data_IF_521493558677
#
_entry.id   IF_521493558677
#
_cell.length_a   1.000
_cell.length_b   1.000
_cell.length_c   1.000
_cell.angle_alpha   90.00
_cell.angle_beta   90.00
_cell.angle_gamma   90.00
#
_symmetry.space_group_name_H-M   'P 1'
#
loop_
_entity.id
_entity.type
_entity.pdbx_description
1 polymer ?
2 non-polymer ?
3 non-polymer ?
4 non-polymer ?
5 water ?
#
# COMPACT_ATOMS: atom_id res chain seq x y z
N UNK A 1 21.16 6.62 -10.92
CA UNK A 1 20.09 6.86 -9.93
C UNK A 1 19.64 5.50 -9.42
N UNK A 2 19.43 4.55 -10.33
CA UNK A 2 19.00 3.18 -9.92
C UNK A 2 20.22 2.26 -10.03
N UNK A 3 20.56 1.54 -8.96
CA UNK A 3 21.83 0.78 -8.95
C UNK A 3 21.64 -0.62 -9.56
N UNK A 4 21.36 -0.69 -10.86
CA UNK A 4 21.10 -1.90 -11.54
C UNK A 4 22.26 -2.91 -11.42
N UNK A 5 23.47 -2.43 -11.42
CA UNK A 5 24.68 -3.31 -11.42
C UNK A 5 24.80 -4.04 -10.08
N UNK A 6 24.57 -3.29 -8.96
CA UNK A 6 24.58 -3.88 -7.64
C UNK A 6 23.41 -4.82 -7.52
N UNK A 7 22.20 -4.35 -7.93
CA UNK A 7 21.04 -5.12 -7.65
C UNK A 7 21.09 -6.44 -8.46
N UNK A 8 21.38 -6.33 -9.72
CA UNK A 8 21.36 -7.53 -10.52
C UNK A 8 22.24 -8.59 -9.77
N UNK A 9 23.38 -8.12 -9.23
CA UNK A 9 24.49 -9.02 -8.76
C UNK A 9 23.78 -9.82 -7.67
N UNK A 10 22.97 -9.13 -6.89
CA UNK A 10 22.29 -9.86 -5.85
C UNK A 10 21.43 -10.90 -6.58
N UNK A 11 20.67 -10.46 -7.61
CA UNK A 11 19.54 -11.33 -8.03
C UNK A 11 20.15 -12.55 -8.77
N UNK A 12 21.24 -12.34 -9.49
CA UNK A 12 21.83 -13.38 -10.31
C UNK A 12 22.61 -14.37 -9.43
N UNK A 13 22.76 -14.04 -8.13
CA UNK A 13 23.82 -14.75 -7.34
C UNK A 13 23.57 -16.27 -7.35
N UNK A 14 22.30 -16.68 -7.31
CA UNK A 14 22.04 -18.13 -7.35
C UNK A 14 22.04 -18.81 -8.72
N UNK A 15 22.44 -18.12 -9.81
CA UNK A 15 22.41 -18.71 -11.10
C UNK A 15 21.03 -19.09 -11.59
N UNK A 16 21.02 -19.97 -12.56
CA UNK A 16 19.75 -20.54 -13.07
C UNK A 16 19.08 -19.75 -14.19
N UNK A 17 19.83 -18.81 -14.80
CA UNK A 17 19.43 -18.06 -16.01
C UNK A 17 17.99 -17.49 -15.88
N UNK A 18 17.77 -16.64 -14.90
CA UNK A 18 16.40 -16.29 -14.50
C UNK A 18 15.84 -15.16 -15.36
N UNK A 19 16.71 -14.40 -16.03
CA UNK A 19 16.29 -13.27 -16.84
C UNK A 19 15.65 -12.14 -16.06
N UNK A 20 16.20 -11.84 -14.87
CA UNK A 20 15.72 -10.70 -14.09
C UNK A 20 15.76 -9.42 -14.95
N UNK A 21 14.70 -8.62 -14.91
CA UNK A 21 14.66 -7.34 -15.64
C UNK A 21 13.92 -6.33 -14.76
N UNK A 22 14.37 -5.06 -14.78
CA UNK A 22 13.73 -3.99 -14.01
C UNK A 22 12.33 -3.77 -14.58
N UNK A 23 11.35 -3.53 -13.72
CA UNK A 23 9.98 -3.21 -14.20
C UNK A 23 9.45 -1.90 -13.61
N UNK A 24 10.21 -1.23 -12.74
CA UNK A 24 9.92 0.16 -12.39
C UNK A 24 11.08 1.02 -12.89
N UNK A 30 16.12 2.13 -5.75
CA UNK A 30 15.05 1.21 -5.13
C UNK A 30 14.00 0.74 -6.16
N UNK A 31 14.33 -0.33 -6.87
CA UNK A 31 13.69 -0.76 -8.06
C UNK A 31 13.03 -2.12 -7.85
N UNK A 32 12.05 -2.45 -8.66
CA UNK A 32 11.37 -3.69 -8.69
C UNK A 32 11.75 -4.39 -9.97
N UNK A 33 12.03 -5.69 -9.86
CA UNK A 33 12.48 -6.51 -10.93
C UNK A 33 11.55 -7.71 -11.03
N UNK A 34 11.47 -8.31 -12.23
CA UNK A 34 10.68 -9.47 -12.41
C UNK A 34 11.54 -10.52 -13.14
N UNK A 35 11.31 -11.79 -12.83
CA UNK A 35 12.00 -12.85 -13.50
C UNK A 35 11.35 -13.01 -14.88
N UNK A 36 12.12 -13.58 -15.83
CA UNK A 36 11.66 -13.75 -17.22
C UNK A 36 10.38 -14.58 -17.28
N UNK A 37 10.24 -15.60 -16.44
CA UNK A 37 9.12 -16.51 -16.53
C UNK A 37 7.89 -15.91 -15.81
N UNK A 38 8.02 -14.72 -15.23
CA UNK A 38 6.93 -14.01 -14.58
C UNK A 38 6.58 -14.51 -13.18
N UNK A 39 7.27 -15.53 -12.66
CA UNK A 39 6.85 -16.21 -11.43
C UNK A 39 7.47 -15.58 -10.17
N UNK A 40 8.39 -14.61 -10.31
CA UNK A 40 9.08 -14.03 -9.13
C UNK A 40 9.35 -12.54 -9.34
N UNK A 41 9.22 -11.79 -8.23
CA UNK A 41 9.53 -10.41 -8.22
C UNK A 41 10.66 -10.19 -7.24
N UNK A 42 11.37 -9.07 -7.40
CA UNK A 42 12.27 -8.61 -6.39
C UNK A 42 12.15 -7.09 -6.23
N UNK A 43 12.31 -6.65 -5.00
CA UNK A 43 12.45 -5.27 -4.67
C UNK A 43 13.82 -5.07 -4.07
N UNK A 44 14.55 -4.11 -4.58
CA UNK A 44 15.90 -3.94 -4.11
C UNK A 44 16.09 -2.46 -3.71
N UNK A 45 16.93 -2.23 -2.70
CA UNK A 45 17.17 -0.93 -2.18
C UNK A 45 18.64 -0.72 -1.89
N UNK A 46 19.11 0.56 -1.96
CA UNK A 46 20.46 0.87 -1.54
C UNK A 46 20.66 0.68 -0.04
N UNK A 47 21.95 0.66 0.33
CA UNK A 47 22.47 0.40 1.68
C UNK A 47 21.71 1.18 2.77
N UNK A 48 21.36 2.43 2.45
CA UNK A 48 20.69 3.40 3.33
C UNK A 48 19.26 3.01 3.70
N UNK A 49 18.60 2.13 2.92
CA UNK A 49 17.21 1.79 3.04
C UNK A 49 16.99 0.35 3.49
N UNK A 50 18.08 -0.36 3.74
CA UNK A 50 18.02 -1.79 3.99
C UNK A 50 17.10 -2.09 5.19
N UNK A 51 17.15 -1.30 6.27
CA UNK A 51 16.30 -1.61 7.46
C UNK A 51 14.81 -1.59 7.07
N UNK A 52 14.44 -0.61 6.22
CA UNK A 52 13.10 -0.47 5.76
C UNK A 52 12.71 -1.70 4.92
N UNK A 53 13.65 -2.19 4.09
CA UNK A 53 13.30 -3.37 3.27
C UNK A 53 13.23 -4.63 4.15
N UNK A 54 14.09 -4.68 5.15
CA UNK A 54 14.06 -5.80 6.10
C UNK A 54 12.70 -5.82 6.80
N UNK A 55 12.19 -4.63 7.13
CA UNK A 55 10.90 -4.58 7.85
C UNK A 55 9.77 -4.99 6.91
N UNK A 56 9.90 -4.74 5.61
CA UNK A 56 9.00 -5.26 4.59
C UNK A 56 9.05 -6.77 4.46
N UNK A 57 10.25 -7.34 4.44
CA UNK A 57 10.41 -8.72 4.46
C UNK A 57 9.66 -9.39 5.63
N UNK A 58 9.85 -8.78 6.81
CA UNK A 58 9.19 -9.26 8.04
C UNK A 58 7.66 -9.20 7.91
N UNK A 59 7.15 -8.14 7.34
CA UNK A 59 5.73 -7.97 7.19
C UNK A 59 5.14 -9.04 6.26
N UNK A 60 5.87 -9.38 5.18
CA UNK A 60 5.42 -10.32 4.20
C UNK A 60 5.47 -11.70 4.85
N UNK A 61 6.58 -12.00 5.50
CA UNK A 61 6.72 -13.28 6.16
C UNK A 61 5.67 -13.49 7.23
N UNK A 62 5.42 -12.44 7.99
CA UNK A 62 4.43 -12.64 9.08
C UNK A 62 3.05 -12.79 8.47
N UNK A 63 2.73 -11.97 7.47
CA UNK A 63 1.38 -12.10 6.90
C UNK A 63 1.13 -13.52 6.34
N UNK A 64 2.15 -14.29 5.93
CA UNK A 64 1.93 -15.57 5.43
C UNK A 64 1.44 -16.52 6.55
N UNK A 65 1.57 -16.10 7.79
CA UNK A 65 1.11 -16.94 8.93
C UNK A 65 -0.28 -16.47 9.47
N UNK A 66 -0.92 -15.57 8.78
CA UNK A 66 -2.17 -14.96 9.25
C UNK A 66 -3.41 -15.32 8.39
N UNK A 67 -3.26 -16.19 7.43
CA UNK A 67 -4.34 -16.61 6.55
C UNK A 67 -4.94 -15.43 5.78
N UNK A 68 -4.08 -14.53 5.32
CA UNK A 68 -4.43 -13.40 4.45
C UNK A 68 -3.59 -13.55 3.19
N UNK A 69 -4.23 -13.60 1.99
CA UNK A 69 -3.51 -13.96 0.78
C UNK A 69 -2.53 -12.88 0.33
N UNK A 70 -1.29 -13.32 0.08
CA UNK A 70 -0.21 -12.39 -0.27
C UNK A 70 0.95 -13.20 -0.79
N UNK A 71 2.04 -12.49 -1.14
CA UNK A 71 3.17 -13.24 -1.67
C UNK A 71 3.85 -13.98 -0.55
N UNK A 72 4.71 -14.91 -0.99
CA UNK A 72 5.65 -15.55 -0.10
C UNK A 72 7.04 -14.94 -0.30
N UNK A 73 7.80 -14.86 0.77
CA UNK A 73 9.22 -14.43 0.69
C UNK A 73 10.01 -15.60 0.17
N UNK A 74 10.65 -15.39 -0.98
CA UNK A 74 11.50 -16.47 -1.53
C UNK A 74 12.94 -16.40 -1.06
N UNK A 75 13.50 -15.21 -0.89
CA UNK A 75 14.84 -14.95 -0.49
C UNK A 75 15.04 -13.51 -0.05
N UNK A 76 16.07 -13.38 0.79
CA UNK A 76 16.59 -12.13 1.34
C UNK A 76 18.10 -12.11 1.14
N UNK A 77 18.63 -11.10 0.38
CA UNK A 77 19.99 -11.09 -0.05
C UNK A 77 20.60 -9.70 0.21
N UNK A 78 21.76 -9.68 0.80
CA UNK A 78 22.41 -8.47 1.26
C UNK A 78 23.82 -8.42 0.78
N UNK A 79 24.28 -7.18 0.51
CA UNK A 79 25.68 -6.89 0.27
C UNK A 79 26.00 -5.45 0.63
N UNK A 80 27.20 -5.01 0.22
CA UNK A 80 27.68 -3.68 0.58
C UNK A 80 26.82 -2.61 -0.10
N UNK A 81 26.15 -2.94 -1.19
CA UNK A 81 25.45 -1.90 -1.92
C UNK A 81 23.95 -1.98 -1.74
N UNK A 82 23.48 -2.74 -0.73
CA UNK A 82 22.11 -2.75 -0.46
C UNK A 82 21.57 -4.17 -0.32
N UNK A 83 20.27 -4.33 -0.54
CA UNK A 83 19.58 -5.60 -0.25
C UNK A 83 18.51 -5.83 -1.30
N UNK A 84 18.12 -7.10 -1.47
CA UNK A 84 17.01 -7.44 -2.22
C UNK A 84 16.08 -8.42 -1.52
N UNK A 85 14.79 -8.22 -1.79
CA UNK A 85 13.70 -9.02 -1.22
C UNK A 85 13.01 -9.70 -2.39
N UNK A 86 13.15 -11.03 -2.52
CA UNK A 86 12.49 -11.75 -3.60
C UNK A 86 11.22 -12.39 -3.09
N UNK A 87 10.12 -12.22 -3.87
CA UNK A 87 8.79 -12.71 -3.51
C UNK A 87 8.18 -13.42 -4.71
N UNK A 88 7.24 -14.33 -4.40
CA UNK A 88 6.48 -15.04 -5.40
C UNK A 88 5.45 -14.09 -6.01
N UNK A 89 5.18 -14.26 -7.31
CA UNK A 89 4.17 -13.48 -7.97
C UNK A 89 2.83 -13.89 -7.39
N UNK A 90 2.04 -12.86 -7.03
CA UNK A 90 0.58 -13.07 -6.87
C UNK A 90 -0.07 -12.92 -8.26
N UNK A 91 -0.49 -14.07 -8.79
CA UNK A 91 -0.98 -14.20 -10.13
C UNK A 91 -2.37 -13.55 -10.26
N UNK A 92 -2.57 -12.78 -11.32
CA UNK A 92 -3.88 -12.22 -11.64
C UNK A 92 -3.78 -10.81 -12.14
N UNK A 93 -4.85 -10.05 -12.02
CA UNK A 93 -4.88 -8.76 -12.66
C UNK A 93 -4.93 -7.73 -11.54
N UNK A 94 -4.01 -6.75 -11.54
CA UNK A 94 -4.06 -5.64 -10.58
C UNK A 94 -5.32 -4.80 -10.77
N UNK A 95 -5.96 -4.57 -9.61
CA UNK A 95 -7.31 -4.05 -9.59
C UNK A 95 -7.40 -2.70 -10.33
N UNK A 96 -6.28 -1.97 -10.40
CA UNK A 96 -6.35 -0.69 -11.12
C UNK A 96 -6.59 -0.90 -12.60
N UNK A 97 -6.27 -2.08 -13.13
CA UNK A 97 -6.37 -2.34 -14.54
C UNK A 97 -7.76 -2.84 -14.92
N UNK A 98 -8.60 -3.12 -13.93
CA UNK A 98 -10.00 -3.57 -14.18
C UNK A 98 -10.85 -2.46 -14.76
N UNK A 99 -11.73 -2.78 -15.71
CA UNK A 99 -12.84 -1.89 -16.06
C UNK A 99 -13.75 -1.68 -14.87
N UNK A 100 -14.64 -0.69 -14.98
CA UNK A 100 -15.66 -0.47 -13.98
C UNK A 100 -16.48 -1.75 -13.74
N UNK A 101 -16.88 -2.45 -14.81
CA UNK A 101 -17.71 -3.62 -14.64
C UNK A 101 -16.90 -4.69 -13.91
N UNK A 102 -15.65 -4.85 -14.30
CA UNK A 102 -14.82 -5.79 -13.66
C UNK A 102 -14.61 -5.42 -12.17
N UNK A 103 -14.36 -4.15 -11.86
CA UNK A 103 -14.12 -3.70 -10.47
C UNK A 103 -15.43 -3.86 -9.65
N UNK A 104 -16.56 -3.75 -10.31
CA UNK A 104 -17.88 -3.99 -9.62
C UNK A 104 -18.08 -5.47 -9.28
N UNK A 105 -17.62 -6.36 -10.18
CA UNK A 105 -17.63 -7.83 -9.87
C UNK A 105 -16.82 -8.16 -8.62
N UNK A 106 -15.67 -7.46 -8.46
CA UNK A 106 -14.68 -7.63 -7.41
C UNK A 106 -15.01 -6.84 -6.16
N UNK A 107 -16.01 -5.93 -6.20
CA UNK A 107 -16.08 -4.97 -5.16
C UNK A 107 -16.43 -5.61 -3.77
N UNK A 108 -17.44 -6.47 -3.71
CA UNK A 108 -17.83 -7.19 -2.47
C UNK A 108 -16.72 -8.16 -2.08
N UNK A 109 -16.08 -8.91 -3.01
CA UNK A 109 -14.92 -9.69 -2.64
C UNK A 109 -13.76 -8.86 -2.05
N UNK A 110 -13.49 -7.65 -2.59
CA UNK A 110 -12.50 -6.79 -1.98
C UNK A 110 -12.93 -6.33 -0.54
N UNK A 111 -14.16 -5.90 -0.31
CA UNK A 111 -14.65 -5.58 0.99
C UNK A 111 -14.50 -6.77 1.97
N UNK A 112 -14.76 -7.96 1.50
CA UNK A 112 -14.60 -9.19 2.36
C UNK A 112 -13.13 -9.42 2.71
N UNK A 113 -12.24 -9.29 1.71
CA UNK A 113 -10.84 -9.56 1.88
C UNK A 113 -10.20 -8.52 2.83
N UNK A 114 -10.57 -7.24 2.66
CA UNK A 114 -10.03 -6.22 3.43
C UNK A 114 -10.64 -6.38 4.86
N UNK A 115 -11.91 -6.72 4.97
CA UNK A 115 -12.50 -6.98 6.33
C UNK A 115 -11.74 -8.07 7.07
N UNK A 116 -11.37 -9.11 6.38
CA UNK A 116 -10.60 -10.19 7.00
C UNK A 116 -9.26 -9.66 7.52
N UNK A 117 -8.57 -8.84 6.72
CA UNK A 117 -7.32 -8.28 7.16
C UNK A 117 -7.53 -7.42 8.39
N UNK A 118 -8.56 -6.58 8.34
CA UNK A 118 -8.85 -5.67 9.42
C UNK A 118 -9.49 -6.33 10.65
N UNK A 119 -9.70 -7.62 10.57
CA UNK A 119 -10.20 -8.38 11.70
C UNK A 119 -9.03 -9.05 12.47
N UNK A 120 -7.82 -9.02 11.95
CA UNK A 120 -6.62 -9.54 12.74
C UNK A 120 -6.58 -8.71 14.01
N UNK A 121 -6.25 -9.35 15.14
CA UNK A 121 -6.19 -8.62 16.41
C UNK A 121 -5.04 -7.65 16.42
N UNK A 122 -5.33 -6.33 16.48
CA UNK A 122 -4.24 -5.40 16.21
C UNK A 122 -3.12 -5.44 17.26
N UNK A 123 -3.45 -5.75 18.51
CA UNK A 123 -2.44 -5.72 19.57
C UNK A 123 -1.48 -6.90 19.37
N UNK A 124 -1.86 -7.84 18.54
CA UNK A 124 -0.98 -9.04 18.26
C UNK A 124 -0.10 -8.78 17.06
N UNK A 125 -0.37 -7.71 16.32
CA UNK A 125 0.45 -7.43 15.14
C UNK A 125 1.84 -6.96 15.61
N UNK A 126 2.95 -7.47 15.03
CA UNK A 126 4.26 -6.95 15.40
C UNK A 126 4.56 -5.58 14.80
N UNK A 127 3.71 -5.15 13.88
CA UNK A 127 4.07 -3.99 13.05
C UNK A 127 3.07 -2.83 13.31
N UNK A 128 3.54 -1.61 13.00
CA UNK A 128 2.76 -0.45 13.13
C UNK A 128 2.95 0.53 11.97
N UNK A 129 1.90 1.29 11.66
CA UNK A 129 1.96 2.43 10.71
C UNK A 129 1.04 3.51 11.31
N UNK A 130 1.18 3.62 12.63
CA UNK A 130 0.24 4.52 13.34
C UNK A 130 0.52 5.96 13.00
N UNK A 131 -0.49 6.80 13.36
CA UNK A 131 -0.42 8.13 12.88
C UNK A 131 0.80 8.92 13.39
N UNK A 132 1.21 8.78 14.64
CA UNK A 132 2.39 9.50 15.12
C UNK A 132 3.64 9.23 14.27
N UNK A 133 3.81 7.96 13.86
CA UNK A 133 4.87 7.61 12.89
C UNK A 133 4.62 8.32 11.55
N UNK A 134 3.42 8.18 11.00
CA UNK A 134 3.16 8.68 9.62
C UNK A 134 3.19 10.20 9.61
N UNK A 135 2.63 10.87 10.62
CA UNK A 135 2.70 12.31 10.67
C UNK A 135 4.16 12.82 10.77
N UNK A 136 4.97 12.16 11.61
CA UNK A 136 6.39 12.46 11.69
C UNK A 136 7.07 12.30 10.34
N UNK A 137 6.73 11.21 9.61
CA UNK A 137 7.30 11.06 8.27
C UNK A 137 6.89 12.25 7.42
N UNK A 138 5.64 12.66 7.49
CA UNK A 138 5.20 13.77 6.64
C UNK A 138 6.00 15.07 6.93
N UNK A 139 6.23 15.32 8.22
CA UNK A 139 6.98 16.52 8.65
C UNK A 139 8.35 16.52 7.98
N UNK A 140 8.98 15.34 7.97
CA UNK A 140 10.34 15.11 7.43
C UNK A 140 10.39 15.34 5.90
N UNK A 141 9.42 14.75 5.21
CA UNK A 141 9.35 14.85 3.75
C UNK A 141 9.11 16.28 3.38
N UNK A 142 8.17 16.91 4.08
CA UNK A 142 7.88 18.28 3.81
C UNK A 142 9.07 19.21 4.12
N UNK A 143 9.82 18.91 5.18
CA UNK A 143 11.08 19.65 5.54
C UNK A 143 12.14 19.49 4.45
N UNK A 144 12.29 18.26 3.94
CA UNK A 144 13.20 18.01 2.84
C UNK A 144 12.67 18.53 1.50
N UNK A 145 11.51 19.18 1.43
CA UNK A 145 10.89 19.65 0.16
C UNK A 145 10.87 18.47 -0.85
N UNK A 146 10.46 17.27 -0.41
CA UNK A 146 10.59 16.06 -1.17
C UNK A 146 9.21 15.50 -1.58
N UNK A 147 8.13 16.28 -1.46
CA UNK A 147 6.79 15.78 -1.83
C UNK A 147 6.65 15.71 -3.35
N UNK A 148 6.16 14.58 -3.87
CA UNK A 148 5.89 14.45 -5.30
C UNK A 148 4.51 15.00 -5.56
N UNK A 149 4.30 16.12 -6.24
CA UNK A 149 2.96 16.65 -6.38
C UNK A 149 2.07 15.76 -7.24
N UNK A 150 2.67 14.78 -7.93
CA UNK A 150 1.82 13.94 -8.76
C UNK A 150 0.91 13.07 -7.83
N UNK A 151 1.29 12.95 -6.55
CA UNK A 151 0.54 12.14 -5.61
C UNK A 151 -0.58 12.91 -4.90
N UNK A 152 -0.62 14.21 -5.06
CA UNK A 152 -1.57 14.97 -4.33
C UNK A 152 -2.89 14.94 -5.09
N UNK A 153 -4.01 15.18 -4.35
CA UNK A 153 -5.29 15.52 -4.98
C UNK A 153 -5.06 16.65 -5.99
N UNK A 154 -5.79 16.59 -7.13
CA UNK A 154 -5.51 17.50 -8.24
C UNK A 154 -5.55 18.94 -7.73
N UNK A 155 -6.51 19.26 -6.89
CA UNK A 155 -6.75 20.61 -6.51
C UNK A 155 -5.67 21.14 -5.55
N UNK A 156 -4.79 20.27 -5.04
CA UNK A 156 -3.69 20.64 -4.12
C UNK A 156 -2.32 20.74 -4.83
N UNK A 157 -2.25 20.28 -6.09
CA UNK A 157 -0.94 20.08 -6.75
C UNK A 157 -0.17 21.41 -6.86
N UNK A 158 -0.87 22.56 -6.83
CA UNK A 158 -0.19 23.87 -6.99
C UNK A 158 -0.08 24.62 -5.67
N UNK A 159 -0.30 23.89 -4.56
CA UNK A 159 -0.15 24.48 -3.24
C UNK A 159 1.13 24.00 -2.61
N UNK A 160 1.92 24.86 -1.93
CA UNK A 160 3.17 24.40 -1.34
C UNK A 160 2.92 23.37 -0.25
N UNK A 161 3.58 22.21 -0.27
CA UNK A 161 3.32 21.17 0.73
C UNK A 161 3.47 21.58 2.20
N UNK A 162 4.23 22.64 2.52
CA UNK A 162 4.30 23.17 3.88
C UNK A 162 2.95 23.69 4.28
N UNK A 163 2.24 24.37 3.38
CA UNK A 163 0.91 24.87 3.66
C UNK A 163 -0.05 23.68 3.85
N UNK A 164 0.14 22.60 3.05
CA UNK A 164 -0.80 21.50 3.06
C UNK A 164 -0.63 20.77 4.38
N UNK A 165 0.61 20.67 4.86
CA UNK A 165 0.91 20.01 6.16
C UNK A 165 0.25 20.82 7.27
N UNK A 166 0.40 22.11 7.20
CA UNK A 166 -0.19 23.01 8.22
C UNK A 166 -1.70 22.83 8.35
N UNK A 167 -2.39 22.46 7.26
CA UNK A 167 -3.86 22.29 7.30
C UNK A 167 -4.17 21.08 8.17
N UNK A 168 -3.25 20.13 8.18
CA UNK A 168 -3.48 18.82 8.89
C UNK A 168 -3.01 18.88 10.37
N UNK A 169 -1.90 19.61 10.61
CA UNK A 169 -1.20 19.65 11.86
C UNK A 169 -2.14 19.85 13.06
N UNK A 170 -3.11 20.79 13.04
CA UNK A 170 -3.88 21.04 14.25
C UNK A 170 -4.86 19.91 14.58
N UNK A 171 -5.09 18.99 13.64
CA UNK A 171 -6.07 17.84 13.82
C UNK A 171 -5.42 16.56 14.34
N UNK A 172 -4.11 16.57 14.59
CA UNK A 172 -3.41 15.36 14.84
C UNK A 172 -3.95 14.76 16.15
N UNK A 173 -4.16 15.61 17.14
CA UNK A 173 -4.71 15.13 18.46
C UNK A 173 -6.06 14.45 18.26
N UNK A 174 -6.99 15.13 17.61
CA UNK A 174 -8.29 14.51 17.38
C UNK A 174 -8.21 13.19 16.64
N UNK A 175 -7.39 13.13 15.56
CA UNK A 175 -7.24 11.94 14.76
C UNK A 175 -6.56 10.81 15.54
N UNK A 176 -5.64 11.17 16.45
CA UNK A 176 -4.98 10.12 17.33
C UNK A 176 -6.04 9.49 18.24
N UNK A 177 -6.95 10.32 18.76
CA UNK A 177 -8.02 9.85 19.67
C UNK A 177 -8.93 8.89 18.85
N UNK A 178 -9.21 9.20 17.58
CA UNK A 178 -10.07 8.32 16.73
C UNK A 178 -9.32 7.03 16.39
N UNK A 179 -8.02 7.14 16.15
CA UNK A 179 -7.22 5.96 15.90
C UNK A 179 -7.16 5.03 17.13
N UNK A 180 -6.92 5.58 18.31
CA UNK A 180 -6.93 4.78 19.57
C UNK A 180 -8.25 4.01 19.69
N UNK A 181 -9.35 4.69 19.45
CA UNK A 181 -10.69 4.14 19.51
C UNK A 181 -10.90 3.01 18.49
N UNK A 182 -10.30 3.06 17.28
CA UNK A 182 -10.58 2.13 16.19
C UNK A 182 -9.28 1.90 15.41
N UNK A 183 -8.48 0.98 15.91
CA UNK A 183 -7.26 0.54 15.26
C UNK A 183 -7.51 -0.84 14.65
N UNK A 184 -6.95 -1.03 13.44
CA UNK A 184 -6.92 -2.28 12.78
C UNK A 184 -5.50 -2.56 12.27
N UNK A 185 -5.24 -3.80 11.80
CA UNK A 185 -4.10 -4.04 11.00
C UNK A 185 -4.40 -3.62 9.56
N UNK A 186 -3.77 -2.55 9.14
CA UNK A 186 -3.97 -2.04 7.82
C UNK A 186 -2.91 -2.58 6.83
N UNK A 187 -3.33 -2.75 5.58
CA UNK A 187 -2.43 -3.09 4.46
C UNK A 187 -1.31 -2.04 4.33
N UNK A 188 -1.69 -0.76 4.44
CA UNK A 188 -0.81 0.42 4.63
C UNK A 188 -0.60 1.23 3.37
N UNK A 189 -0.93 0.66 2.21
CA UNK A 189 -0.95 1.39 0.95
C UNK A 189 -1.99 0.75 0.06
N UNK A 190 -3.26 0.87 0.49
CA UNK A 190 -4.36 0.07 -0.12
C UNK A 190 -4.94 0.80 -1.37
N UNK A 191 -4.06 1.16 -2.30
CA UNK A 191 -4.44 1.64 -3.60
C UNK A 191 -4.75 0.43 -4.47
N UNK A 192 -5.62 0.59 -5.46
CA UNK A 192 -6.01 -0.54 -6.34
C UNK A 192 -4.85 -1.34 -6.93
N UNK A 193 -3.71 -0.78 -7.36
CA UNK A 193 -2.66 -1.62 -7.92
C UNK A 193 -2.11 -2.66 -6.96
N UNK A 194 -2.36 -2.56 -5.64
CA UNK A 194 -1.80 -3.43 -4.66
C UNK A 194 -2.80 -4.51 -4.28
N UNK A 195 -3.92 -4.57 -5.02
CA UNK A 195 -4.96 -5.70 -4.83
C UNK A 195 -5.01 -6.51 -6.13
N UNK A 196 -4.57 -7.77 -6.10
CA UNK A 196 -4.56 -8.55 -7.28
C UNK A 196 -5.84 -9.35 -7.36
N UNK A 197 -6.50 -9.33 -8.49
CA UNK A 197 -7.73 -10.07 -8.71
C UNK A 197 -7.48 -11.37 -9.52
N UNK A 198 -8.20 -12.44 -9.11
CA UNK A 198 -8.28 -13.60 -9.91
C UNK A 198 -8.98 -13.25 -11.22
N UNK A 199 -8.37 -13.47 -12.40
CA UNK A 199 -8.87 -12.95 -13.65
C UNK A 199 -10.06 -13.71 -14.24
N UNK A 200 -10.45 -14.84 -13.59
CA UNK A 200 -11.56 -15.63 -14.00
C UNK A 200 -12.79 -15.45 -13.07
N UNK A 201 -12.56 -15.49 -11.75
CA UNK A 201 -13.70 -15.39 -10.79
C UNK A 201 -13.90 -13.95 -10.34
N UNK A 202 -12.84 -13.15 -10.43
CA UNK A 202 -12.77 -11.74 -9.93
C UNK A 202 -12.93 -11.67 -8.40
N UNK A 203 -12.62 -12.77 -7.72
CA UNK A 203 -12.30 -12.76 -6.29
C UNK A 203 -10.90 -12.17 -6.13
N UNK A 204 -10.49 -11.88 -4.91
CA UNK A 204 -9.16 -11.36 -4.59
C UNK A 204 -8.16 -12.50 -4.53
N UNK A 205 -7.16 -12.43 -5.38
CA UNK A 205 -6.08 -13.40 -5.40
C UNK A 205 -5.10 -13.12 -4.25
N UNK A 206 -4.80 -11.86 -4.00
CA UNK A 206 -4.00 -11.45 -2.91
C UNK A 206 -3.57 -9.98 -2.94
N UNK A 207 -2.94 -9.57 -1.87
CA UNK A 207 -2.37 -8.28 -1.61
C UNK A 207 -0.88 -8.26 -1.88
N UNK A 208 -0.40 -7.14 -2.46
CA UNK A 208 1.03 -6.97 -2.68
C UNK A 208 1.50 -5.64 -2.06
N UNK A 209 2.81 -5.33 -2.14
CA UNK A 209 3.35 -4.01 -1.72
C UNK A 209 3.01 -3.73 -0.23
N UNK A 210 3.54 -4.61 0.59
CA UNK A 210 3.15 -4.74 2.03
C UNK A 210 4.09 -4.02 3.02
N UNK A 211 4.94 -3.13 2.54
CA UNK A 211 5.96 -2.57 3.39
C UNK A 211 5.47 -1.55 4.42
N UNK A 212 4.22 -1.12 4.31
CA UNK A 212 3.58 -0.27 5.34
C UNK A 212 2.54 -1.04 6.17
N UNK A 213 2.50 -2.35 6.10
CA UNK A 213 1.51 -3.09 6.84
C UNK A 213 1.63 -2.78 8.34
N UNK A 214 0.48 -2.66 9.07
CA UNK A 214 0.57 -2.45 10.48
C UNK A 214 -0.61 -1.68 11.04
N UNK A 215 -0.64 -1.65 12.36
CA UNK A 215 -1.70 -0.94 13.10
C UNK A 215 -1.86 0.44 12.52
N UNK A 216 -3.14 0.85 12.34
CA UNK A 216 -3.54 2.20 12.04
C UNK A 216 -5.04 2.27 12.04
N UNK A 217 -5.54 3.50 11.95
CA UNK A 217 -6.99 3.69 11.75
C UNK A 217 -7.40 2.99 10.45
N UNK A 218 -8.56 2.32 10.34
CA UNK A 218 -8.95 1.64 9.11
C UNK A 218 -8.99 2.67 7.92
N UNK A 219 -9.37 3.94 8.18
CA UNK A 219 -9.35 4.92 7.10
C UNK A 219 -7.96 5.16 6.49
N UNK A 220 -6.84 4.74 7.14
CA UNK A 220 -5.55 4.85 6.45
C UNK A 220 -5.61 4.00 5.16
N UNK A 221 -6.25 2.84 5.24
CA UNK A 221 -6.56 1.95 4.07
C UNK A 221 -7.80 2.43 3.23
N UNK A 222 -8.96 2.66 3.82
CA UNK A 222 -10.17 2.92 3.04
C UNK A 222 -10.03 4.21 2.20
N UNK A 223 -9.41 5.27 2.76
CA UNK A 223 -9.21 6.53 1.98
C UNK A 223 -8.55 6.24 0.62
N UNK A 224 -7.51 5.41 0.63
CA UNK A 224 -6.72 5.13 -0.60
C UNK A 224 -7.53 4.25 -1.54
N UNK A 225 -8.16 3.20 -0.95
CA UNK A 225 -8.97 2.36 -1.76
C UNK A 225 -10.11 3.11 -2.46
N UNK A 226 -10.83 4.00 -1.78
CA UNK A 226 -11.90 4.66 -2.36
C UNK A 226 -11.45 5.70 -3.39
N UNK A 227 -10.36 6.41 -3.10
CA UNK A 227 -9.89 7.44 -4.00
C UNK A 227 -9.43 6.77 -5.30
N UNK A 228 -8.65 5.68 -5.20
CA UNK A 228 -8.19 5.05 -6.40
C UNK A 228 -9.32 4.37 -7.20
N UNK A 229 -10.33 3.80 -6.50
CA UNK A 229 -11.51 3.30 -7.25
C UNK A 229 -12.26 4.40 -7.99
N UNK A 230 -12.27 5.61 -7.46
CA UNK A 230 -12.90 6.70 -8.13
C UNK A 230 -12.21 7.02 -9.45
N UNK A 231 -10.94 6.66 -9.61
CA UNK A 231 -10.29 6.80 -10.95
C UNK A 231 -11.03 5.89 -11.96
N UNK A 232 -11.45 4.70 -11.52
CA UNK A 232 -12.17 3.82 -12.40
C UNK A 232 -13.64 4.18 -12.62
N UNK A 233 -14.38 4.54 -11.55
CA UNK A 233 -15.79 4.78 -11.61
C UNK A 233 -16.03 6.03 -12.47
N UNK A 234 -15.10 6.94 -12.48
CA UNK A 234 -15.12 8.04 -13.50
C UNK A 234 -16.06 9.16 -13.06
N UNK A 235 -16.68 9.80 -14.05
CA UNK A 235 -17.44 11.01 -13.87
C UNK A 235 -18.62 10.75 -12.89
N UNK A 236 -19.04 9.49 -12.78
CA UNK A 236 -20.30 9.01 -12.10
C UNK A 236 -20.25 9.25 -10.58
N UNK A 237 -20.49 10.50 -10.17
CA UNK A 237 -20.47 10.90 -8.76
C UNK A 237 -21.48 10.05 -7.95
N UNK A 238 -22.57 9.64 -8.62
CA UNK A 238 -23.66 9.05 -7.92
C UNK A 238 -23.37 7.56 -7.71
N UNK A 239 -22.92 6.84 -8.75
CA UNK A 239 -22.43 5.45 -8.55
C UNK A 239 -21.27 5.51 -7.52
N UNK A 240 -20.35 6.48 -7.58
CA UNK A 240 -19.18 6.43 -6.65
C UNK A 240 -19.62 6.47 -5.17
N UNK A 241 -20.65 7.28 -4.84
CA UNK A 241 -21.14 7.36 -3.49
C UNK A 241 -21.85 6.04 -3.15
N UNK A 242 -22.64 5.51 -4.07
CA UNK A 242 -23.38 4.25 -3.78
C UNK A 242 -22.35 3.17 -3.51
N UNK A 243 -21.33 3.19 -4.33
CA UNK A 243 -20.31 2.12 -4.27
C UNK A 243 -19.65 2.12 -2.88
N UNK A 244 -19.40 3.31 -2.36
CA UNK A 244 -18.77 3.47 -1.06
C UNK A 244 -19.71 3.11 0.08
N UNK A 245 -20.97 3.52 -0.01
CA UNK A 245 -21.98 3.11 0.96
C UNK A 245 -22.12 1.60 0.98
N UNK A 246 -22.11 0.97 -0.19
CA UNK A 246 -22.26 -0.47 -0.29
C UNK A 246 -21.05 -1.18 0.29
N UNK A 247 -19.87 -0.64 -0.01
CA UNK A 247 -18.61 -1.18 0.53
C UNK A 247 -18.67 -1.13 2.08
N UNK A 248 -19.11 0.01 2.60
CA UNK A 248 -19.13 0.26 4.00
C UNK A 248 -20.10 -0.71 4.67
N UNK A 249 -21.26 -0.99 4.05
CA UNK A 249 -22.24 -1.91 4.64
C UNK A 249 -21.69 -3.36 4.67
N UNK A 250 -20.99 -3.78 3.61
CA UNK A 250 -20.46 -5.16 3.48
C UNK A 250 -19.30 -5.32 4.47
N UNK A 251 -18.44 -4.29 4.54
CA UNK A 251 -17.27 -4.31 5.36
C UNK A 251 -17.62 -4.15 6.84
N UNK A 252 -18.62 -3.31 7.15
CA UNK A 252 -19.19 -3.07 8.53
C UNK A 252 -18.59 -1.83 9.15
N UNK A 253 -18.83 -0.67 8.51
CA UNK A 253 -18.43 0.61 9.09
C UNK A 253 -19.39 1.69 8.59
N UNK A 254 -19.58 2.74 9.42
CA UNK A 254 -20.40 3.83 9.07
C UNK A 254 -19.45 4.90 8.57
N UNK A 255 -19.61 5.32 7.32
CA UNK A 255 -18.63 6.26 6.70
C UNK A 255 -18.46 7.52 7.56
N UNK A 256 -17.21 7.85 7.87
CA UNK A 256 -16.80 9.19 8.43
C UNK A 256 -15.94 9.95 7.42
N UNK A 257 -16.57 10.82 6.69
CA UNK A 257 -15.90 11.43 5.55
C UNK A 257 -14.75 12.34 5.98
N UNK A 258 -14.87 13.00 7.14
CA UNK A 258 -13.86 13.92 7.54
C UNK A 258 -12.58 13.13 7.86
N UNK A 259 -12.74 12.01 8.53
CA UNK A 259 -11.63 11.16 8.86
C UNK A 259 -11.01 10.55 7.60
N UNK A 260 -11.85 10.13 6.66
CA UNK A 260 -11.37 9.60 5.39
C UNK A 260 -10.52 10.66 4.66
N UNK A 261 -11.00 11.92 4.66
CA UNK A 261 -10.32 13.00 3.93
C UNK A 261 -8.96 13.30 4.57
N UNK A 262 -8.89 13.26 5.90
CA UNK A 262 -7.63 13.51 6.59
C UNK A 262 -6.58 12.51 6.07
N UNK A 263 -6.95 11.24 6.05
CA UNK A 263 -6.02 10.17 5.59
C UNK A 263 -5.65 10.35 4.11
N UNK A 264 -6.63 10.76 3.28
CA UNK A 264 -6.35 10.96 1.87
C UNK A 264 -5.33 12.07 1.74
N UNK A 265 -5.48 13.14 2.54
CA UNK A 265 -4.64 14.36 2.39
C UNK A 265 -3.26 14.16 3.04
N UNK A 266 -3.14 13.27 4.03
CA UNK A 266 -1.86 13.04 4.67
C UNK A 266 -0.99 12.14 3.82
N UNK A 267 -1.57 11.11 3.23
CA UNK A 267 -0.77 10.06 2.62
C UNK A 267 0.27 10.61 1.63
N UNK A 268 -0.13 11.43 0.66
CA UNK A 268 0.90 11.90 -0.28
C UNK A 268 2.13 12.56 0.39
N UNK A 269 1.90 13.20 1.55
CA UNK A 269 2.97 14.00 2.22
C UNK A 269 4.00 13.06 2.82
N UNK A 270 3.71 11.75 2.90
CA UNK A 270 4.51 10.81 3.62
C UNK A 270 5.53 10.08 2.72
N UNK A 271 5.62 10.44 1.42
CA UNK A 271 6.43 9.65 0.44
C UNK A 271 7.55 10.53 -0.08
N UNK A 272 8.75 10.03 0.07
CA UNK A 272 9.94 10.62 -0.46
C UNK A 272 10.98 10.87 0.59
X LIG B 1 6.09 -7.45 -1.00
X LIG B 1 5.58 -6.25 -0.40
X LIG B 1 6.14 -7.23 -2.51
X LIG B 1 4.90 -7.07 -3.24
X LIG B 1 6.93 -6.01 -2.83
X LIG B 1 8.24 -6.31 -2.35
X LIG C 1 5.82 -3.27 -6.75
X LIG C 1 5.64 -2.56 -8.05
X LIG C 1 4.82 -3.33 -9.14
X LIG C 1 5.32 -4.66 -9.36
X LIG C 1 3.29 -3.61 -8.82
X LIG C 1 2.40 -2.56 -9.17
X LIG C 1 2.85 -5.09 -9.17
X LIG C 1 1.94 -5.65 -10.21
X LIG C 1 4.25 -5.68 -9.19
X LIG C 1 4.54 -6.64 -8.04
X LIG C 1 5.42 -6.57 -7.00
X LIG C 1 5.45 -7.74 -6.25
X LIG C 1 4.54 -8.53 -6.84
X LIG C 1 4.12 -9.82 -6.50
X LIG C 1 4.91 -10.35 -5.36
X LIG C 1 3.08 -10.21 -7.37
X LIG C 1 2.53 -9.58 -8.39
X LIG C 1 2.94 -8.35 -8.80
X LIG C 1 3.92 -7.83 -8.04
X LIG D 1 -4.38 11.12 -9.46
X LIG D 1 -4.95 12.19 -10.17
X LIG D 1 -4.73 12.79 -11.34
X LIG D 1 -5.58 13.83 -11.57
X LIG D 1 -3.83 12.42 -12.17
X LIG D 1 -3.17 10.22 -9.85
X LIG D 1 -2.39 10.55 -10.96
X LIG D 1 -2.34 9.66 -8.73
X LIG D 1 -1.43 8.58 -8.94
X LIG D 1 -0.14 8.54 -9.26
X LIG D 1 0.45 7.37 -9.39
X LIG D 1 0.59 9.53 -9.46
X LIG D 1 -3.01 9.69 -7.41
X LIG D 1 -2.01 9.42 -6.43
X LIG D 1 -4.01 10.80 -6.97
X LIG D 1 -3.70 11.55 -5.70
X LIG D 1 -4.68 11.64 -8.04
X LIG D 1 -4.65 13.10 -7.89
X LIG D 1 -2.05 8.06 -5.86
X LIG D 1 -1.19 7.96 -4.70
X LIG D 1 -2.13 8.25 -3.50
X LIG D 1 -2.27 7.04 -2.68
X LIG D 1 -1.59 9.44 -2.68
X LIG D 1 -0.55 9.18 -2.01
X LIG D 1 -3.46 8.46 -4.22
X LIG D 1 -4.63 7.82 -3.46
X LIG D 1 -3.41 7.84 -5.51
X LIG D 1 -0.46 6.77 -4.45
X LIG D 1 0.53 6.41 -5.40
X LIG D 1 1.53 5.51 -4.68
X LIG D 1 2.05 5.93 -3.38
X LIG D 1 2.59 7.32 -3.37
X LIG D 1 1.01 4.07 -4.74
X LIG D 1 1.74 3.21 -4.06
X LIG D 1 0.27 3.64 -6.04
X LIG D 1 -0.43 2.36 -5.87
X LIG D 1 -0.43 4.66 -6.69
X LIG D 1 -0.09 6.02 -6.56
X LIG D 1 -1.21 4.32 -7.93
X LIG D 1 -1.56 5.46 -8.61
#
# INVERSE_FOLDING_TARGET
MIDLTAFLTLLRADGGDAGWEPVTDGESGAAVFRSADGSRYAKCVPADQVAALEAERDRVSWLSTQDIPGPRVLDWRVGAAGAGLLTSTVEGIPADRASASMLRAAWEPIADAVRRLHELPPEKCPFTRELGEMFSMARDVVAREAVNPDFLPEEQRHTPPGELLARLAPYVGQRLAQEAAQTVVCHGDLCLPNIILDPDTLDVAGFIDLGRLGRADPYADLALLFATARETWGDDERWSQSAEEEFAARYGIALDRDRERFYLHLDPLTWG
GOL C1 O1 C2 O2 C3 O3
ADP O5' C5' C4' O4' C3' O3' C2' O2' C1' N9 C8 N7 C5 C6 N6 N1 C2 N3 C4
SRY C11 N11 CA1 NB1 NC1 C21 O21 C31 N31 CD1 NE1 NF1 C41 O41 C51 O51 C61 O61 C12 C22 C32 O32 CG2 OG2 C42 CH2 O42 O13 C13 C23 N23 CI3 C33 O33 C43 O43 C53 O53 C63 O63
#
